data_IF_131561624929
#
_entry.id   IF_131561624929
#
_cell.length_a   1.000
_cell.length_b   1.000
_cell.length_c   1.000
_cell.angle_alpha   90.00
_cell.angle_beta   90.00
_cell.angle_gamma   90.00
#
_symmetry.space_group_name_H-M   'P 1'
#
loop_
_entity.id
_entity.type
_entity.pdbx_description
1 polymer ?
#
# COMPACT_ATOMS: atom_id res chain seq x y z
N UNK A 1 4.41 -7.00 3.66
CA UNK A 1 5.95 -7.34 4.03
C UNK A 1 6.14 -7.17 5.57
N UNK A 2 6.32 -6.35 6.40
CA UNK A 2 6.28 -5.97 7.49
C UNK A 2 5.85 -6.94 8.76
N UNK A 3 4.76 -7.15 8.57
CA UNK A 3 3.80 -8.08 9.45
C UNK A 3 4.67 -9.31 9.07
N UNK A 4 4.88 -9.91 8.06
CA UNK A 4 5.41 -10.96 7.88
C UNK A 4 7.08 -11.46 8.43
N UNK A 5 7.67 -10.67 8.30
CA UNK A 5 9.03 -10.40 8.80
C UNK A 5 9.01 -10.19 10.53
N UNK A 6 8.10 -9.51 10.92
CA UNK A 6 7.80 -9.36 12.71
C UNK A 6 6.60 -10.57 13.24
N UNK A 7 6.13 -11.41 11.98
CA UNK A 7 5.77 -12.48 13.03
C UNK A 7 6.64 -13.57 12.79
N UNK A 8 7.48 -13.85 11.79
CA UNK A 8 8.69 -14.44 12.06
C UNK A 8 9.68 -14.70 13.05
N UNK A 9 10.31 -13.15 13.40
CA UNK A 9 10.95 -13.04 14.19
C UNK A 9 10.34 -13.26 15.85
N UNK A 10 9.41 -12.54 16.02
CA UNK A 10 8.26 -13.11 17.11
C UNK A 10 8.50 -14.45 17.45
N UNK A 11 8.47 -15.50 16.55
CA UNK A 11 8.36 -16.67 16.33
C UNK A 11 9.47 -17.52 16.89
N UNK A 12 10.62 -16.94 16.12
CA UNK A 12 11.70 -17.55 16.16
C UNK A 12 12.38 -16.88 17.33
N UNK A 13 11.87 -16.14 18.44
CA UNK A 13 12.20 -15.72 19.53
C UNK A 13 10.76 -16.05 20.73
N UNK A 14 10.49 -17.41 20.13
CA UNK A 14 9.26 -18.53 20.65
C UNK A 14 7.78 -17.65 21.65
N UNK A 15 7.93 -16.79 20.79
CA UNK A 15 6.65 -15.93 21.21
C UNK A 15 5.31 -16.69 20.49
N UNK A 16 4.37 -16.34 21.00
CA UNK A 16 3.08 -17.01 20.47
C UNK A 16 2.47 -16.15 20.12
N UNK A 17 2.71 -15.94 18.18
CA UNK A 17 1.88 -14.81 17.58
C UNK A 17 0.61 -14.72 17.21
N UNK A 18 -0.49 -14.57 17.04
CA UNK A 18 -1.85 -13.52 16.45
C UNK A 18 -1.04 -12.97 15.26
N UNK A 19 -1.55 -13.36 14.01
CA UNK A 19 -0.93 -12.97 12.64
C UNK A 19 -2.56 -12.49 11.92
N UNK A 20 -2.93 -11.34 11.84
CA UNK A 20 -4.35 -11.03 11.72
C UNK A 20 -4.17 -10.05 10.50
N UNK A 21 -4.68 -10.30 9.08
CA UNK A 21 -4.57 -9.78 8.06
C UNK A 21 -6.55 -10.07 7.58
N UNK A 22 -6.38 -8.88 6.95
CA UNK A 22 -7.92 -8.04 6.14
C UNK A 22 -8.70 -8.78 5.40
N UNK A 23 -7.18 -9.00 4.32
CA UNK A 23 -7.34 -9.68 3.11
C UNK A 23 -7.95 -11.46 2.75
N UNK A 24 -7.85 -12.04 2.33
CA UNK A 24 -7.79 -13.56 1.65
C UNK A 24 -6.39 -14.16 1.76
N UNK A 25 -5.78 -13.50 1.54
CA UNK A 25 -4.11 -14.07 1.40
C UNK A 25 -3.38 -12.69 2.06
N UNK A 26 -2.52 -13.65 2.16
CA UNK A 26 -0.98 -12.83 2.85
C UNK A 26 -0.48 -11.77 2.52
N UNK A 27 0.53 -10.81 2.38
CA UNK A 27 1.42 -10.22 1.33
C UNK A 27 1.50 -8.84 1.15
N UNK A 28 0.12 -8.50 1.42
CA UNK A 28 -0.27 -7.11 1.44
C UNK A 28 0.03 -6.53 -0.34
N UNK A 29 0.23 -5.29 -0.52
CA UNK A 29 1.06 -4.89 -1.75
C UNK A 29 1.77 -5.79 -2.73
N UNK A 30 2.54 -6.95 -2.23
CA UNK A 30 2.71 -8.02 -3.12
C UNK A 30 1.73 -8.49 -4.20
N UNK A 31 0.59 -8.76 -3.69
CA UNK A 31 -0.61 -9.59 -3.59
C UNK A 31 -0.70 -8.65 -5.17
N UNK A 32 -0.78 -7.31 -5.53
CA UNK A 32 -0.57 -6.87 -6.69
C UNK A 32 0.22 -6.20 -7.74
N UNK A 33 1.66 -6.89 -7.28
CA UNK A 33 2.63 -6.57 -8.01
C UNK A 33 3.15 -7.59 -8.74
N UNK A 34 3.27 -6.94 -10.27
CA UNK A 34 4.16 -7.77 -11.05
C UNK A 34 4.86 -8.06 -11.60
N UNK A 35 5.84 -6.76 -11.66
CA UNK A 35 7.84 -6.50 -11.34
C UNK A 35 8.19 -8.31 -10.72
N UNK A 36 8.88 -8.47 -11.67
CA UNK A 36 9.82 -9.82 -11.72
C UNK A 36 11.12 -9.00 -11.17
N UNK A 37 11.34 -8.01 -11.33
CA UNK A 37 12.75 -7.42 -10.68
C UNK A 37 12.97 -6.99 -9.54
N UNK A 38 12.13 -6.88 -8.92
CA UNK A 38 12.07 -6.63 -7.26
C UNK A 38 12.50 -8.27 -6.88
N UNK A 39 13.64 -8.25 -6.21
CA UNK A 39 13.84 -8.98 -5.24
C UNK A 39 14.12 -8.78 -3.95
N UNK A 40 13.83 -9.96 -2.97
CA UNK A 40 13.88 -9.94 -1.73
C UNK A 40 14.89 -11.19 -1.64
N UNK A 41 16.36 -10.94 -1.01
CA UNK A 41 16.82 -12.57 -0.80
C UNK A 41 17.80 -13.05 -2.05
N UNK A 42 17.44 -12.44 -3.25
CA UNK A 42 17.44 -13.08 -4.79
C UNK A 42 16.71 -13.51 -5.11
N UNK A 43 15.69 -13.71 -4.38
CA UNK A 43 14.47 -14.20 -4.47
C UNK A 43 13.20 -13.13 -5.45
N UNK A 44 12.53 -13.65 -6.71
CA UNK A 44 11.52 -12.79 -7.00
C UNK A 44 10.80 -12.08 -5.85
N UNK A 45 10.26 -11.38 -5.67
CA UNK A 45 9.21 -11.05 -4.56
C UNK A 45 8.11 -12.10 -4.30
N UNK A 46 7.59 -12.47 -5.59
CA UNK A 46 6.27 -13.31 -4.90
C UNK A 46 6.67 -14.43 -4.87
N UNK A 47 8.01 -15.14 -5.11
CA UNK A 47 8.26 -16.41 -4.33
C UNK A 47 9.39 -15.96 -3.29
N UNK A 48 9.34 -15.09 -2.84
CA UNK A 48 9.66 -14.70 -1.32
C UNK A 48 8.96 -14.65 -0.72
N UNK A 49 7.60 -13.99 -1.25
CA UNK A 49 6.14 -14.20 -0.13
C UNK A 49 5.58 -15.70 -0.02
N UNK A 50 5.76 -16.29 -1.35
CA UNK A 50 5.39 -17.49 -0.98
C UNK A 50 6.26 -18.46 0.28
N UNK A 51 7.56 -18.40 0.13
CA UNK A 51 8.35 -19.09 1.13
C UNK A 51 8.29 -18.65 2.44
N UNK A 52 8.38 -17.27 2.83
CA UNK A 52 8.13 -16.97 3.48
C UNK A 52 6.43 -17.53 4.32
N UNK A 53 5.63 -17.25 3.68
CA UNK A 53 4.15 -17.88 4.45
C UNK A 53 4.33 -18.63 4.57
N UNK A 54 4.68 -19.98 3.65
CA UNK A 54 4.71 -21.47 4.27
C UNK A 54 5.70 -21.70 5.25
N UNK A 55 6.39 -20.93 5.62
CA UNK A 55 7.30 -20.69 6.89
C UNK A 55 6.62 -20.74 7.98
N UNK A 56 5.88 -19.71 7.55
CA UNK A 56 5.13 -19.15 8.87
C UNK A 56 3.56 -19.91 8.95
N UNK A 57 3.17 -20.68 8.28
CA UNK A 57 1.70 -21.38 8.59
C UNK A 57 2.18 -22.76 8.89
N UNK A 58 3.66 -23.17 8.58
CA UNK A 58 4.16 -24.57 9.29
C UNK A 58 4.48 -24.38 10.77
N UNK A 59 4.76 -23.04 11.44
CA UNK A 59 5.26 -22.70 12.70
C UNK A 59 4.06 -22.87 13.89
N UNK A 60 4.74 -23.94 14.73
CA UNK A 60 3.57 -24.03 15.82
C UNK A 60 3.18 -22.90 16.10
N UNK A 61 3.81 -21.78 16.89
CA UNK A 61 3.93 -20.50 17.40
C UNK A 61 3.28 -19.51 16.98
N UNK A 62 2.65 -20.09 15.35
CA UNK A 62 1.79 -18.66 15.29
C UNK A 62 0.71 -19.24 14.66
N UNK A 63 -0.52 -18.10 14.71
CA UNK A 63 -1.68 -18.89 14.53
C UNK A 63 -2.50 -17.38 13.25
N UNK A 64 -2.57 -17.58 11.98
CA UNK A 64 -2.92 -16.70 10.98
C UNK A 64 -4.34 -16.41 10.97
N UNK A 65 -4.91 -15.72 11.15
CA UNK A 65 -6.24 -15.29 10.83
C UNK A 65 -6.93 -14.65 9.73
N UNK A 66 -6.87 -15.05 8.53
CA UNK A 66 -7.50 -14.23 7.62
C UNK A 66 -8.36 -13.51 7.19
N UNK A 67 -9.26 -13.01 6.32
CA UNK A 67 -10.68 -12.23 6.27
C UNK A 67 -10.67 -11.22 7.60
N UNK A 68 -9.82 -11.06 8.33
CA UNK A 68 -10.08 -10.30 9.52
C UNK A 68 -9.66 -8.94 9.86
N UNK A 69 -10.40 -7.71 10.00
CA UNK A 69 -10.75 -6.45 10.08
C UNK A 69 -10.28 -6.15 11.60
N UNK A 70 -9.05 -5.72 12.40
CA UNK A 70 -9.16 -5.31 13.27
C UNK A 70 -9.65 -3.65 13.31
N UNK A 71 -10.49 -3.38 14.21
CA UNK A 71 -11.18 -1.93 14.06
C UNK A 71 -11.25 -1.64 15.47
N UNK A 72 -10.82 -2.27 16.77
CA UNK A 72 -10.96 -1.35 17.41
C UNK A 72 -9.42 -1.83 18.72
N UNK A 73 -8.56 -0.62 19.13
CA UNK A 73 -7.61 -1.16 20.05
C UNK A 73 -7.60 -0.06 21.43
N UNK A 74 -7.78 -1.03 22.47
CA UNK A 74 -8.74 -0.09 23.73
C UNK A 74 -7.19 -0.14 24.72
N UNK A 75 -7.80 0.06 25.91
CA UNK A 75 -6.60 0.11 27.02
C UNK A 75 -5.83 -1.25 26.98
N UNK A 76 -4.68 -1.21 27.71
CA UNK A 76 -3.88 -2.70 28.19
C UNK A 76 -3.90 -3.70 26.92
N UNK A 77 -3.71 -3.14 26.20
CA UNK A 77 -3.62 -4.02 24.60
C UNK A 77 -4.89 -4.87 24.34
N UNK A 78 -5.91 -4.26 24.22
CA UNK A 78 -7.14 -5.06 23.94
C UNK A 78 -7.50 -4.79 22.64
N UNK A 79 -7.46 -5.14 21.46
CA UNK A 79 -7.95 -5.25 20.23
C UNK A 79 -9.35 -6.24 20.07
N UNK A 80 -10.08 -5.11 19.20
CA UNK A 80 -11.36 -6.06 18.93
C UNK A 80 -11.09 -6.48 17.53
N UNK A 81 -10.97 -7.52 16.77
CA UNK A 81 -11.66 -7.30 15.61
C UNK A 81 -12.89 -8.55 14.96
N UNK A 82 -13.19 -7.77 13.28
CA UNK A 82 -14.17 -9.26 12.71
C UNK A 82 -13.54 -9.74 11.91
N UNK A 83 -13.92 -11.03 11.46
CA UNK A 83 -13.67 -12.03 11.13
C UNK A 83 -15.10 -12.21 10.39
N UNK A 84 -14.51 -12.32 9.05
CA UNK A 84 -15.75 -12.96 7.65
C UNK A 84 -15.99 -14.46 7.69
N UNK A 85 -16.57 -15.30 7.80
CA UNK A 85 -16.42 -16.32 7.67
C UNK A 85 -17.20 -16.82 6.58
N UNK A 86 -16.09 -17.92 5.60
CA UNK A 86 -16.43 -17.89 4.13
C UNK A 86 -17.25 -17.19 3.57
N UNK A 87 -16.32 -15.97 2.97
CA UNK A 87 -16.96 -14.83 2.16
C UNK A 87 -16.84 -15.41 0.76
N UNK A 88 -16.36 -16.42 0.17
CA UNK A 88 -16.94 -17.03 -0.98
C UNK A 88 -18.26 -17.64 -1.02
N UNK A 89 -19.49 -17.74 0.00
CA UNK A 89 -20.13 -18.73 -0.28
C UNK A 89 -21.06 -17.75 -0.52
N UNK A 90 -21.07 -16.62 -0.47
CA UNK A 90 -22.51 -15.64 -1.16
C UNK A 90 -23.74 -15.89 -0.79
N UNK A 91 -23.68 -17.10 -0.50
CA UNK A 91 -25.06 -17.69 -0.33
C UNK A 91 -25.40 -18.03 1.22
N UNK A 92 -24.97 -17.14 2.42
CA UNK A 92 -25.87 -17.92 3.81
C UNK A 92 -27.23 -18.48 3.73
N UNK A 93 -27.32 -19.64 4.45
CA UNK A 93 -28.40 -20.13 5.36
C UNK A 93 -28.56 -19.27 6.26
N UNK A 94 -30.21 -18.94 6.65
CA UNK A 94 -30.61 -18.37 7.82
C UNK A 94 -29.82 -18.41 8.94
N UNK A 95 -29.14 -19.29 9.52
CA UNK A 95 -28.42 -20.17 11.19
C UNK A 95 -26.68 -19.65 10.53
N UNK A 96 -26.70 -19.57 9.45
CA UNK A 96 -24.95 -19.46 9.27
C UNK A 96 -24.37 -18.66 9.92
N UNK A 97 -22.97 -18.83 11.08
CA UNK A 97 -22.74 -17.70 11.35
C UNK A 97 -21.26 -17.16 9.91
N UNK A 98 -21.68 -15.84 10.17
CA UNK A 98 -21.32 -15.10 8.91
C UNK A 98 -19.59 -14.20 9.60
N UNK A 99 -19.91 -13.62 10.30
CA UNK A 99 -18.99 -13.07 11.33
C UNK A 99 -18.59 -13.63 12.52
N UNK A 100 -17.81 -13.42 13.06
CA UNK A 100 -16.86 -14.10 14.37
C UNK A 100 -16.34 -12.83 14.95
N UNK A 101 -16.43 -12.25 16.01
CA UNK A 101 -15.60 -11.31 17.07
C UNK A 101 -15.07 -11.84 17.79
N UNK A 102 -13.20 -10.85 17.59
CA UNK A 102 -12.22 -11.75 18.42
C UNK A 102 -12.06 -10.29 19.19
N UNK A 103 -12.55 -10.74 20.54
CA UNK A 103 -11.61 -10.01 21.88
C UNK A 103 -10.30 -10.75 22.13
N UNK A 104 -8.96 -9.90 21.83
CA UNK A 104 -7.89 -9.71 21.77
C UNK A 104 -6.68 -9.14 22.94
N UNK A 105 -6.32 -10.05 23.89
CA UNK A 105 -5.76 -9.23 24.62
C UNK A 105 -4.02 -9.68 24.34
N UNK A 106 -2.93 -8.93 24.47
CA UNK A 106 -1.73 -9.09 24.35
C UNK A 106 -0.76 -8.58 25.26
N UNK A 107 0.55 -9.03 25.42
CA UNK A 107 1.34 -8.64 25.89
C UNK A 107 1.85 -7.08 25.06
N UNK A 108 2.08 -7.98 23.66
CA UNK A 108 2.86 -6.74 22.62
C UNK A 108 2.35 -6.43 21.36
N UNK A 109 2.08 -5.73 20.73
CA UNK A 109 1.11 -5.47 19.27
C UNK A 109 2.10 -4.90 18.67
N UNK A 110 2.19 -5.00 17.37
CA UNK A 110 2.94 -4.72 16.14
C UNK A 110 1.74 -4.47 14.94
N UNK A 111 1.62 -3.40 14.79
CA UNK A 111 0.96 -2.65 13.55
C UNK A 111 2.00 -2.59 12.67
N UNK A 112 1.68 -3.43 11.82
CA UNK A 112 2.23 -3.14 10.21
C UNK A 112 0.89 -3.18 8.92
N UNK A 113 -0.13 -1.94 9.81
CA UNK A 113 -1.09 -1.44 8.76
C UNK A 113 -1.11 -1.52 7.12
N UNK A 114 0.08 -0.79 6.74
CA UNK A 114 0.30 -0.36 5.81
C UNK A 114 0.07 1.25 5.37
N UNK A 115 -0.19 1.59 4.06
CA UNK A 115 -0.85 2.93 3.85
C UNK A 115 -2.13 2.93 2.72
N UNK A 116 -2.27 4.27 3.05
CA UNK A 116 -4.16 4.39 2.13
C UNK A 116 -3.19 5.40 0.59
N UNK A 117 -3.47 5.44 -0.46
CA UNK A 117 -2.92 6.52 -1.27
C UNK A 117 -3.87 7.34 -1.47
N UNK A 118 -3.54 8.42 -1.81
CA UNK A 118 -4.64 9.84 -1.60
C UNK A 118 -4.89 9.87 -2.76
N UNK A 119 -6.56 10.63 -2.88
CA UNK A 119 -6.68 10.71 -4.39
C UNK A 119 -6.22 12.30 -4.77
N UNK A 120 -5.90 12.66 -5.61
CA UNK A 120 -5.80 14.12 -6.07
C UNK A 120 -7.15 15.18 -6.68
N UNK A 121 -7.20 16.20 -5.43
CA UNK A 121 -8.59 17.27 -5.84
C UNK A 121 -8.37 17.95 -7.18
N UNK A 122 -9.98 17.84 -8.21
CA UNK A 122 -9.73 18.56 -9.07
C UNK A 122 -11.19 18.58 -9.24
N UNK A 123 -11.51 19.01 -10.41
CA UNK A 123 -13.11 19.94 -11.02
C UNK A 123 -13.99 18.17 -11.28
N UNK A 124 -15.21 18.25 -10.82
CA UNK A 124 -15.78 16.62 -10.93
C UNK A 124 -14.89 15.50 -10.82
N UNK A 125 -14.02 15.67 -9.94
CA UNK A 125 -13.21 14.23 -9.77
C UNK A 125 -14.04 13.13 -9.23
N UNK A 126 -15.57 13.58 -8.60
CA UNK A 126 -16.03 12.25 -8.49
C UNK A 126 -17.14 11.57 -9.14
N UNK A 127 -16.71 11.87 -11.02
CA UNK A 127 -17.03 11.23 -12.20
C UNK A 127 -17.23 9.34 -11.83
N UNK A 128 -18.08 8.97 -12.23
CA UNK A 128 -17.67 7.19 -12.34
C UNK A 128 -16.66 6.95 -13.40
N UNK A 129 -15.79 6.03 -13.42
CA UNK A 129 -14.46 6.08 -14.27
C UNK A 129 -13.25 6.43 -13.64
N UNK A 130 -13.29 7.79 -12.43
CA UNK A 130 -12.25 8.21 -11.53
C UNK A 130 -11.78 7.41 -10.72
N UNK A 131 -10.92 6.37 -10.44
CA UNK A 131 -10.39 5.75 -9.02
C UNK A 131 -8.87 6.20 -8.78
N UNK A 132 -8.63 5.46 -7.40
CA UNK A 132 -7.70 5.42 -7.35
C UNK A 132 -6.32 4.84 -7.93
N UNK A 133 -4.86 4.76 -8.44
CA UNK A 133 -3.91 4.31 -9.30
C UNK A 133 -3.46 3.05 -8.50
N UNK A 134 -3.82 3.01 -7.04
CA UNK A 134 -3.37 1.56 -6.86
C UNK A 134 -4.83 0.08 -6.85
N UNK A 135 -5.74 1.37 -6.86
CA UNK A 135 -6.60 0.33 -7.05
C UNK A 135 -7.40 0.03 -8.25
N UNK A 136 -6.64 0.46 -9.38
CA UNK A 136 -6.39 0.08 -10.65
C UNK A 136 -5.85 -1.08 -10.89
N UNK A 137 -4.46 -1.17 -10.27
CA UNK A 137 -3.31 -1.95 -10.39
C UNK A 137 -3.92 -3.18 -9.71
N UNK A 138 -4.30 -3.24 -8.58
CA UNK A 138 -4.99 -4.60 -7.76
C UNK A 138 -6.19 -5.06 -8.32
N UNK A 139 -7.08 -4.38 -9.21
CA UNK A 139 -7.85 -4.96 -10.27
C UNK A 139 -7.48 -5.59 -11.08
N UNK A 140 -6.34 -5.16 -11.96
CA UNK A 140 -5.93 -5.50 -12.97
C UNK A 140 -4.70 -6.91 -12.50
N UNK A 141 -4.04 -6.53 -11.70
CA UNK A 141 -2.56 -7.44 -11.15
C UNK A 141 -3.44 -8.37 -10.19
N UNK A 142 -4.32 -8.55 -9.10
CA UNK A 142 -5.13 -9.60 -8.32
C UNK A 142 -5.47 -10.34 -9.12
N UNK A 143 -6.98 -9.62 -9.47
CA UNK A 143 -8.16 -10.01 -10.20
C UNK A 143 -8.23 -10.25 -11.69
N UNK A 144 -7.02 -9.73 -12.47
CA UNK A 144 -7.00 -9.81 -13.71
C UNK A 144 -8.44 -9.17 -14.87
N UNK A 145 -8.34 -8.08 -14.25
CA UNK A 145 -9.59 -6.90 -14.45
C UNK A 145 -9.04 -5.65 -14.61
N UNK A 146 -9.06 -5.27 -16.14
CA UNK A 146 -9.05 -4.35 -16.83
C UNK A 146 -10.50 -3.30 -16.63
N UNK A 147 -10.05 -2.05 -15.54
CA UNK A 147 -11.55 -1.43 -15.20
C UNK A 147 -11.79 -0.18 -16.21
N UNK A 148 -10.99 0.09 -17.39
CA UNK A 148 -11.05 0.89 -18.65
C UNK A 148 -10.26 0.17 -19.96
N UNK A 149 -10.32 0.96 -20.73
CA UNK A 149 -9.36 0.44 -22.47
C UNK A 149 -8.67 1.87 -22.67
N UNK A 150 -9.23 3.09 -22.40
CA UNK A 150 -8.23 4.36 -22.74
C UNK A 150 -7.77 4.90 -21.47
N UNK A 151 -6.24 4.86 -20.62
CA UNK A 151 -6.16 5.02 -19.22
C UNK A 151 -5.73 6.33 -19.48
N UNK A 152 -5.69 7.40 -18.78
CA UNK A 152 -5.18 8.30 -18.07
C UNK A 152 -4.65 8.16 -16.67
N UNK A 153 -3.31 8.43 -16.65
CA UNK A 153 -2.88 8.64 -15.07
C UNK A 153 -2.51 10.07 -14.87
N UNK A 154 -2.98 10.48 -13.43
CA UNK A 154 -2.72 11.44 -12.67
C UNK A 154 -1.97 11.49 -11.16
N UNK A 155 -0.60 11.71 -11.34
CA UNK A 155 -0.05 11.66 -9.98
C UNK A 155 0.67 13.16 -10.28
N UNK A 156 1.61 12.89 -8.70
CA UNK A 156 2.30 13.77 -7.97
C UNK A 156 3.76 13.11 -7.35
N UNK A 157 4.05 11.47 -7.90
CA UNK A 157 4.85 10.63 -7.03
C UNK A 157 5.12 9.76 -8.25
N UNK A 158 6.06 9.16 -8.01
CA UNK A 158 6.58 7.84 -8.77
C UNK A 158 5.26 6.34 -8.70
N UNK A 159 4.99 6.27 -7.89
CA UNK A 159 3.87 5.04 -7.72
C UNK A 159 3.26 4.75 -8.75
N UNK A 160 2.42 5.75 -9.59
CA UNK A 160 1.44 5.81 -10.19
C UNK A 160 2.33 5.10 -11.64
N UNK A 161 3.71 5.48 -11.73
CA UNK A 161 4.23 4.52 -13.28
C UNK A 161 4.39 3.47 -13.22
N UNK A 162 4.48 2.59 -12.65
CA UNK A 162 4.74 1.12 -11.75
C UNK A 162 3.23 1.21 -12.50
N UNK A 163 2.19 1.23 -11.71
CA UNK A 163 0.96 1.16 -12.13
C UNK A 163 0.31 1.23 -14.13
N UNK A 164 0.91 2.41 -14.64
CA UNK A 164 0.51 3.20 -15.67
C UNK A 164 1.48 1.81 -16.58
N UNK A 165 2.70 1.18 -16.05
CA UNK A 165 3.95 0.61 -16.86
C UNK A 165 2.73 -1.13 -16.98
N UNK A 166 2.75 -1.80 -15.67
CA UNK A 166 1.75 -2.51 -15.46
C UNK A 166 0.56 -2.74 -17.26
N UNK A 167 -0.35 -1.71 -16.95
CA UNK A 167 -1.66 -1.94 -17.96
C UNK A 167 -0.72 -1.73 -19.71
N UNK A 168 0.16 -0.84 -19.72
CA UNK A 168 0.60 -0.78 -21.10
C UNK A 168 1.33 -2.30 -21.41
N UNK A 169 2.26 -2.78 -20.20
CA UNK A 169 3.07 -4.08 -21.12
C UNK A 169 1.54 -5.36 -20.89
N UNK A 170 0.35 -4.96 -20.77
CA UNK A 170 -0.74 -6.13 -21.22
C UNK A 170 -1.72 -5.85 -22.14
N UNK A 171 -0.73 -4.72 -22.85
CA UNK A 171 -1.99 -4.53 -24.30
C UNK A 171 -3.04 -3.30 -23.96
N UNK A 172 -3.03 -2.92 -22.94
CA UNK A 172 -4.34 -1.69 -22.56
C UNK A 172 -3.47 -0.31 -22.63
N UNK A 173 -4.39 0.51 -23.78
CA UNK A 173 -4.07 1.67 -24.04
C UNK A 173 -3.72 2.75 -22.86
N UNK A 174 -2.28 2.69 -22.11
CA UNK A 174 -1.87 4.49 -22.18
C UNK A 174 -1.81 5.37 -22.74
N UNK A 175 -3.07 6.55 -22.46
CA UNK A 175 -2.98 7.68 -23.28
C UNK A 175 -1.55 8.46 -22.84
N UNK A 176 -1.80 8.64 -21.65
CA UNK A 176 -0.84 9.89 -21.00
C UNK A 176 -0.65 9.64 -19.45
N UNK A 177 0.65 9.86 -18.91
CA UNK A 177 0.54 10.11 -17.49
C UNK A 177 1.03 11.63 -17.24
N UNK A 178 -0.02 12.36 -16.92
CA UNK A 178 -0.23 13.36 -16.06
C UNK A 178 0.50 13.69 -14.71
N UNK A 179 1.79 14.36 -14.67
CA UNK A 179 2.48 13.97 -13.62
C UNK A 179 2.31 16.00 -12.80
N UNK A 180 2.03 16.72 -11.75
CA UNK A 180 2.12 17.68 -11.58
C UNK A 180 3.42 18.39 -11.23
N UNK A 181 4.55 17.17 -11.59
CA UNK A 181 6.20 17.83 -11.07
C UNK A 181 6.87 18.06 -12.16
N UNK A 182 7.49 19.53 -12.29
CA UNK A 182 8.45 19.23 -13.57
C UNK A 182 9.55 18.63 -13.72
N UNK A 183 9.70 17.50 -12.82
CA UNK A 183 11.03 16.35 -13.21
C UNK A 183 10.64 15.68 -12.20
N UNK A 184 10.43 14.25 -12.71
CA UNK A 184 10.60 13.01 -12.27
C UNK A 184 11.67 12.34 -12.82
N UNK A 185 12.58 11.39 -11.90
CA UNK A 185 13.90 10.98 -12.22
C UNK A 185 14.60 9.56 -11.73
N UNK A 186 12.70 9.59 -11.50
CA UNK A 186 13.18 7.76 -10.78
C UNK A 186 12.66 6.74 -11.66
N UNK A 187 13.35 5.47 -11.30
CA UNK A 187 13.13 4.26 -12.26
C UNK A 187 12.24 4.08 -12.59
N UNK A 188 10.66 4.10 -12.35
CA UNK A 188 9.70 4.06 -13.41
C UNK A 188 9.13 4.86 -13.85
N UNK A 189 9.32 6.10 -14.19
CA UNK A 189 9.56 7.27 -14.58
C UNK A 189 10.47 7.51 -15.93
N UNK A 190 11.48 6.78 -15.84
CA UNK A 190 12.70 6.25 -17.02
C UNK A 190 12.19 5.22 -17.63
N UNK A 191 11.56 4.41 -16.94
CA UNK A 191 10.99 2.39 -17.48
C UNK A 191 9.78 3.28 -18.99
N UNK A 192 9.20 4.09 -18.07
CA UNK A 192 7.64 4.56 -18.73
C UNK A 192 8.27 5.47 -19.91
N UNK A 193 8.70 6.16 -19.87
CA UNK A 193 9.44 7.14 -21.16
C UNK A 193 10.31 5.97 -22.15
N UNK A 194 11.23 4.89 -21.78
CA UNK A 194 11.39 4.06 -22.89
C UNK A 194 10.71 3.55 -23.43
N UNK A 195 9.87 3.15 -23.13
CA UNK A 195 8.49 2.35 -23.19
C UNK A 195 7.51 3.25 -24.42
N UNK A 196 7.55 4.19 -24.38
CA UNK A 196 6.81 5.39 -25.42
C UNK A 196 6.20 5.67 -24.28
N UNK A 197 5.74 5.86 -23.41
CA UNK A 197 4.16 6.03 -22.79
C UNK A 197 4.59 7.64 -22.64
N UNK A 198 3.36 8.26 -22.98
CA UNK A 198 3.27 9.91 -23.33
C UNK A 198 3.37 10.49 -21.93
N UNK A 199 4.06 11.39 -21.40
CA UNK A 199 4.39 11.82 -20.20
C UNK A 199 4.30 13.06 -20.16
N UNK A 200 3.29 13.64 -19.39
CA UNK A 200 3.02 15.31 -19.77
C UNK A 200 3.40 15.65 -17.90
N UNK A 201 4.54 16.50 -17.86
CA UNK A 201 5.31 16.63 -16.73
C UNK A 201 4.63 18.49 -16.87
N UNK A 202 4.32 19.12 -15.06
CA UNK A 202 3.85 20.15 -15.15
C UNK A 202 2.48 20.70 -15.63
N UNK A 203 1.88 19.57 -15.59
CA UNK A 203 0.22 19.52 -15.58
C UNK A 203 -0.40 19.43 -14.06
N UNK A 204 -1.93 19.65 -14.73
CA UNK A 204 -2.77 19.43 -14.01
C UNK A 204 -4.13 18.86 -14.22
N UNK A 205 -4.88 17.84 -13.88
CA UNK A 205 -6.44 17.75 -14.51
C UNK A 205 -6.95 19.82 -13.99
N UNK A 206 -7.68 20.13 -14.88
CA UNK A 206 -8.75 21.15 -14.36
C UNK A 206 -9.83 20.76 -14.41
N UNK A 207 -10.49 19.74 -15.28
CA UNK A 207 -11.72 19.40 -14.91
C UNK A 207 -11.71 18.09 -15.93
N UNK A 208 -13.00 17.78 -15.48
CA UNK A 208 -13.82 15.80 -16.38
C UNK A 208 -14.50 16.34 -16.89
N UNK A 209 -14.77 15.68 -18.20
CA UNK A 209 -15.85 15.90 -19.16
C UNK A 209 -16.93 14.20 -19.57
N UNK A 210 -18.37 14.24 -19.20
CA UNK A 210 -18.82 13.06 -19.67
C UNK A 210 -19.96 13.26 -18.53
N UNK A 211 -20.83 12.23 -18.84
CA UNK A 211 -22.49 12.44 -17.87
C UNK A 211 -22.48 11.39 -17.35
N UNK A 212 -22.31 10.53 -17.64
CA UNK A 212 -22.92 9.03 -16.84
C UNK A 212 -21.47 8.27 -16.43
N UNK A 213 -20.46 8.71 -17.14
CA UNK A 213 -19.23 8.72 -16.93
C UNK A 213 -18.00 9.47 -17.45
N UNK A 214 -16.71 9.37 -17.08
CA UNK A 214 -15.78 10.02 -17.74
C UNK A 214 -15.40 9.39 -19.53
N UNK A 215 -15.35 10.65 -19.77
CA UNK A 215 -15.12 10.49 -21.67
C UNK A 215 -13.92 11.03 -22.02
N UNK A 216 -13.29 12.23 -20.71
CA UNK A 216 -12.36 12.78 -21.75
C UNK A 216 -11.99 13.86 -20.20
N UNK A 217 -10.62 14.62 -20.05
CA UNK A 217 -9.89 14.87 -18.94
C UNK A 217 -9.30 16.09 -19.69
N UNK A 218 -9.84 17.38 -19.06
CA UNK A 218 -8.69 19.00 -19.63
C UNK A 218 -8.08 19.19 -18.75
N UNK A 219 -6.71 19.06 -19.50
CA UNK A 219 -5.53 19.48 -18.60
C UNK A 219 -5.34 21.26 -18.77
N UNK A 220 -3.86 21.81 -17.85
CA UNK A 220 -3.98 22.68 -17.79
C UNK A 220 -3.05 23.00 -17.67
N UNK A 221 -1.23 24.01 -17.65
CA UNK A 221 -0.39 23.69 -17.66
C UNK A 221 -0.28 24.50 -15.77
N UNK A 222 0.96 24.19 -15.24
CA UNK A 222 0.74 24.41 -13.88
C UNK A 222 1.65 25.95 -14.32
N UNK A 223 0.98 26.89 -13.46
CA UNK A 223 1.09 28.34 -13.90
C UNK A 223 2.40 28.31 -12.80
N UNK A 224 4.03 28.95 -13.39
CA UNK A 224 4.79 29.18 -12.30
C UNK A 224 4.97 30.51 -12.55
N UNK A 225 5.98 31.11 -12.01
CA UNK A 225 6.30 33.27 -12.16
C UNK A 225 6.66 33.00 -13.31
N UNK A 226 7.37 32.19 -14.25
CA UNK A 226 8.00 31.79 -15.74
C UNK A 226 6.95 31.67 -16.54
N UNK A 227 5.81 31.13 -16.27
CA UNK A 227 4.57 30.67 -17.64
C UNK A 227 3.56 31.14 -17.28
N UNK A 228 3.22 32.07 -18.20
CA UNK A 228 1.88 32.03 -18.32
C UNK A 228 0.59 31.98 -19.25
N UNK A 229 1.44 31.13 -20.16
CA UNK A 229 0.56 30.26 -20.84
C UNK A 229 -0.73 29.31 -20.59
N UNK A 230 -1.74 29.65 -21.19
CA UNK A 230 -3.45 28.97 -21.40
C UNK A 230 -3.04 28.08 -22.46
N UNK A 231 -1.92 27.04 -22.09
CA UNK A 231 -2.47 25.86 -23.14
C UNK A 231 -3.41 24.79 -22.14
N UNK A 232 -4.32 24.75 -22.81
CA UNK A 232 -5.14 23.43 -22.37
C UNK A 232 -5.26 22.51 -23.54
N UNK A 233 -4.94 21.53 -23.12
CA UNK A 233 -4.72 19.93 -23.79
C UNK A 233 -6.08 19.14 -23.33
N UNK A 234 -6.75 18.41 -24.20
CA UNK A 234 -7.75 17.56 -24.10
C UNK A 234 -7.08 16.01 -24.26
N UNK A 235 -7.52 14.86 -23.27
CA UNK A 235 -7.35 13.80 -23.63
C UNK A 235 -8.52 13.07 -23.32
N UNK A 236 -8.71 12.25 -24.41
CA UNK A 236 -10.06 11.15 -24.23
C UNK A 236 -9.92 9.68 -23.28
N UNK A 237 -10.81 9.45 -22.49
CA UNK A 237 -10.34 8.21 -21.67
C UNK A 237 -11.56 7.65 -21.01
N UNK A 238 -11.42 6.79 -20.57
CA UNK A 238 -12.64 5.95 -19.79
C UNK A 238 -12.30 5.35 -18.57
N UNK A 239 -11.27 5.40 -18.01
CA UNK A 239 -10.56 5.68 -16.55
C UNK A 239 -9.67 6.75 -16.34
N UNK A 240 -9.71 6.90 -15.39
CA UNK A 240 -8.86 7.97 -14.57
C UNK A 240 -8.44 7.53 -13.27
N UNK A 241 -6.79 6.99 -13.74
CA UNK A 241 -6.07 6.93 -12.20
C UNK A 241 -5.37 7.77 -11.68
N UNK A 242 -5.56 8.10 -10.42
CA UNK A 242 -5.06 9.26 -9.66
C UNK A 242 -4.28 8.62 -8.47
N UNK A 243 -3.40 9.37 -7.97
CA UNK A 243 -2.33 8.75 -7.16
C UNK A 243 -1.58 9.95 -6.35
N UNK A 244 -2.40 10.65 -5.17
CA UNK A 244 -1.87 11.68 -4.74
C UNK A 244 -0.44 11.64 -3.30
N UNK A 245 -0.33 10.35 -3.70
CA UNK A 245 0.49 10.02 -2.21
C UNK A 245 -0.10 9.10 -1.62
N UNK A 246 0.69 8.60 -0.33
CA UNK A 246 0.42 7.56 0.64
C UNK A 246 0.04 8.42 2.15
N UNK A 247 -0.47 7.89 2.34
CA UNK A 247 -1.42 8.53 4.13
C UNK A 247 -1.02 7.01 4.88
N UNK A 248 0.08 6.76 6.29
CA UNK A 248 0.21 6.08 7.02
C UNK A 248 -1.32 5.67 7.46
N UNK A 249 -1.69 4.71 7.87
CA UNK A 249 -3.50 4.01 8.30
C UNK A 249 -2.51 3.90 9.84
N UNK A 250 -2.48 4.96 10.50
CA UNK A 250 -2.15 5.08 12.15
C UNK A 250 -3.40 4.99 12.87
N UNK A 251 -4.76 4.47 12.40
CA UNK A 251 -5.92 4.46 13.12
C UNK A 251 -6.00 3.96 14.52
N UNK A 252 -5.47 2.53 14.32
CA UNK A 252 -5.10 1.75 15.87
C UNK A 252 -4.05 2.39 16.43
N UNK A 253 -2.97 3.11 15.95
CA UNK A 253 -2.06 3.30 16.72
C UNK A 253 -3.00 4.36 17.82
N UNK A 254 -3.10 5.24 17.02
CA UNK A 254 -3.93 6.42 17.95
C UNK A 254 -5.16 6.33 18.52
N UNK A 255 -5.92 5.07 19.07
CA UNK A 255 -6.62 4.68 18.98
C UNK A 255 -5.93 4.04 20.72
N UNK A 256 -4.92 3.59 20.70
CA UNK A 256 -3.62 3.10 21.74
C UNK A 256 -3.33 4.63 22.54
N UNK A 257 -3.67 5.98 21.87
CA UNK A 257 -3.20 6.98 23.14
C UNK A 257 -2.01 7.36 22.67
N UNK A 258 -1.60 6.62 21.09
CA UNK A 258 0.00 7.57 20.36
C UNK A 258 -0.27 8.42 20.41
N UNK A 259 0.52 9.28 20.11
CA UNK A 259 0.61 10.51 19.25
C UNK A 259 1.53 10.71 18.04
N UNK A 260 0.86 11.35 17.20
CA UNK A 260 1.28 11.42 15.89
C UNK A 260 2.29 12.80 15.60
N UNK A 261 3.36 12.47 14.94
CA UNK A 261 3.84 14.07 14.29
C UNK A 261 3.78 14.41 13.10
N UNK A 262 3.01 15.65 12.59
CA UNK A 262 3.18 15.77 10.95
C UNK A 262 4.94 15.56 10.47
N UNK A 263 4.68 15.42 9.38
CA UNK A 263 6.33 15.37 8.01
C UNK A 263 5.75 15.93 7.11
N UNK A 264 6.51 17.34 6.97
CA UNK A 264 6.76 18.11 5.94
C UNK A 264 6.76 17.42 4.45
N UNK A 265 7.72 16.40 4.57
CA UNK A 265 8.35 15.95 3.20
C UNK A 265 7.21 15.36 2.16
N UNK A 266 6.37 14.70 2.62
CA UNK A 266 5.31 13.61 2.20
C UNK A 266 3.81 14.39 2.94
N UNK A 267 3.91 15.34 3.89
CA UNK A 267 2.44 15.81 4.20
C UNK A 267 2.04 14.85 5.03
N UNK A 268 2.43 13.83 5.60
CA UNK A 268 1.69 12.79 6.23
C UNK A 268 1.90 12.84 7.60
N UNK A 269 0.80 12.09 8.49
CA UNK A 269 0.93 11.97 10.01
C UNK A 269 1.82 10.35 10.54
N UNK A 270 3.14 11.07 10.68
CA UNK A 270 3.27 9.30 11.46
C UNK A 270 3.64 9.13 12.72
N UNK A 271 3.61 8.30 13.11
CA UNK A 271 3.63 7.75 14.60
C UNK A 271 4.51 8.47 15.00
N UNK A 272 4.76 9.31 16.27
CA UNK A 272 5.50 9.11 17.36
C UNK A 272 6.19 9.32 18.90
N UNK A 273 4.73 9.73 19.38
CA UNK A 273 4.96 8.88 20.97
C UNK A 273 3.79 7.86 21.03
N UNK A 274 4.49 6.49 21.87
CA UNK A 274 4.21 5.42 22.49
C UNK A 274 3.25 5.12 23.93
N UNK A 275 2.05 4.96 23.83
CA UNK A 275 1.36 5.03 24.87
C UNK A 275 1.26 3.76 25.89
N UNK A 276 0.67 2.59 25.16
CA UNK A 276 0.92 1.05 25.13
C UNK A 276 2.45 0.43 24.57
N UNK A 277 2.54 -0.96 24.78
CA UNK A 277 3.49 -1.64 24.24
C UNK A 277 3.18 -1.82 22.97
N UNK A 278 3.31 -1.03 22.51
CA UNK A 278 2.90 -1.01 20.87
C UNK A 278 4.28 -0.65 19.88
N UNK A 279 4.32 -0.86 18.68
CA UNK A 279 5.54 -0.88 17.79
C UNK A 279 4.81 -0.73 15.97
N UNK A 280 5.26 0.37 15.56
CA UNK A 280 4.57 0.37 14.06
C UNK A 280 5.74 0.53 13.52
N UNK A 281 5.78 -0.66 12.35
CA UNK A 281 6.72 -1.22 11.40
C UNK A 281 5.71 -0.82 9.94
N UNK A 282 7.09 -0.92 8.76
CA UNK A 282 6.64 -0.21 7.75
C UNK A 282 6.02 0.76 7.40
N UNK A 283 5.38 0.50 6.19
CA UNK A 283 5.05 2.21 5.69
C UNK A 283 3.73 2.79 6.12
N UNK A 284 3.17 1.92 7.54
CA UNK A 284 2.30 3.25 8.56
C UNK A 284 2.94 3.35 9.41
N UNK A 285 4.49 3.19 9.88
CA UNK A 285 5.59 4.50 10.20
C UNK A 285 5.78 5.18 9.16
N UNK A 286 5.73 5.20 8.07
CA UNK A 286 6.02 6.05 7.20
C UNK A 286 7.57 5.78 6.07
N UNK A 287 7.84 4.59 6.57
CA UNK A 287 8.74 4.07 5.65
C UNK A 287 8.39 3.62 4.38
N UNK A 288 9.18 4.71 3.26
CA UNK A 288 8.42 3.77 2.03
C UNK A 288 9.40 3.33 0.65
N UNK A 289 10.41 3.12 0.72
CA UNK A 289 11.46 2.31 0.37
C UNK A 289 11.39 1.00 0.59
N UNK A 290 11.72 0.20 -0.13
CA UNK A 290 11.66 -1.31 0.38
C UNK A 290 12.56 -1.76 1.23
N UNK A 291 13.77 -1.34 1.03
CA UNK A 291 15.12 -1.49 1.44
C UNK A 291 14.65 -1.02 3.08
N UNK A 292 14.80 -0.23 2.93
CA UNK A 292 14.34 1.03 4.21
C UNK A 292 13.27 -0.43 5.15
N UNK A 293 12.26 -0.36 4.28
CA UNK A 293 10.79 -1.31 5.46
C UNK A 293 12.04 -2.48 5.59
N UNK A 294 12.58 -3.28 4.64
CA UNK A 294 13.26 -4.71 5.24
C UNK A 294 14.21 -4.65 6.40
N UNK A 295 15.29 -3.13 6.09
CA UNK A 295 16.34 -3.34 7.12
C UNK A 295 15.51 -2.61 8.70
N UNK A 296 14.91 -1.45 8.96
CA UNK A 296 13.75 -0.80 10.24
C UNK A 296 12.92 -2.05 10.59
N UNK A 297 12.29 -2.52 9.62
CA UNK A 297 11.41 -3.65 10.52
C UNK A 297 12.05 -4.84 11.03
N UNK A 298 13.13 -5.21 10.82
CA UNK A 298 13.98 -6.35 11.13
C UNK A 298 14.58 -5.42 12.88
N UNK A 299 15.56 -4.70 12.29
CA UNK A 299 16.04 -3.97 14.15
C UNK A 299 14.72 -3.47 14.69
N UNK A 300 13.71 -2.61 13.93
CA UNK A 300 12.69 -2.14 15.55
C UNK A 300 12.10 -3.79 15.84
N UNK A 301 11.70 -4.21 14.95
CA UNK A 301 11.19 -5.78 15.62
C UNK A 301 12.00 -6.54 16.81
N UNK A 302 13.42 -6.73 16.21
CA UNK A 302 13.83 -7.10 17.14
C UNK A 302 14.40 -6.66 18.51
N UNK A 303 14.47 -5.03 18.74
CA UNK A 303 15.08 -4.04 19.62
C UNK A 303 13.50 -4.04 20.28
N UNK A 304 12.18 -4.26 19.98
CA UNK A 304 11.03 -4.25 20.58
C UNK A 304 10.67 -5.41 21.26
N UNK A 305 11.80 -6.57 20.63
CA UNK A 305 10.80 -7.57 21.40
C UNK A 305 12.26 -8.26 22.69
N UNK A 306 13.14 -7.60 22.39
CA UNK A 306 14.56 -7.74 23.44
C UNK A 306 14.19 -6.28 24.77
N UNK A 307 13.46 -6.11 24.67
CA UNK A 307 13.48 -4.67 25.91
C UNK A 307 13.29 -5.15 27.53
N UNK A 308 13.85 -6.85 27.18
CA UNK A 308 13.73 -7.48 28.66
C UNK A 308 15.51 -8.10 28.47
N UNK A 309 15.63 -8.80 27.88
CA UNK A 309 17.12 -9.34 27.83
C UNK A 309 18.06 -8.11 26.39
N UNK A 310 19.12 -8.17 27.22
CA UNK A 310 20.52 -8.00 26.21
C UNK A 310 20.55 -9.11 25.82
N UNK A 311 20.97 -9.82 24.50
CA UNK A 311 22.09 -10.66 24.12
C UNK A 311 21.61 -10.80 22.86
N UNK A 312 22.96 -11.00 21.97
CA UNK A 312 22.89 -11.48 20.42
C UNK A 312 21.95 -10.93 19.37
N UNK A 313 22.02 -10.31 18.58
CA UNK A 313 21.74 -10.05 16.99
C UNK A 313 22.23 -11.07 16.54
N UNK A 314 21.34 -12.08 16.08
CA UNK A 314 21.79 -12.96 15.23
C UNK A 314 20.80 -12.33 13.69
N UNK A 315 22.02 -12.06 13.06
CA UNK A 315 22.33 -11.35 11.55
C UNK A 315 21.22 -12.30 10.57
N UNK A 316 20.00 -11.58 10.81
CA UNK A 316 19.06 -12.34 8.95
C UNK A 316 19.17 -10.57 8.13
N UNK A 317 19.91 -10.73 7.24
CA UNK A 317 19.79 -9.66 6.37
C UNK A 317 19.21 -9.65 5.27
N UNK A 318 18.02 -8.83 5.17
CA UNK A 318 17.14 -9.27 4.01
C UNK A 318 17.48 -7.60 3.41
N UNK A 319 17.80 -8.45 1.72
CA UNK A 319 18.44 -7.79 0.59
C UNK A 319 17.95 -7.75 -0.27
N UNK A 320 17.23 -6.21 -0.56
CA UNK A 320 16.68 -6.14 -1.93
C UNK A 320 17.49 -5.24 -2.92
N UNK A 321 17.50 -6.09 -3.97
CA UNK A 321 18.03 -5.60 -5.18
C UNK A 321 17.23 -4.61 -6.27
N UNK A 322 17.68 -3.47 -6.38
CA UNK A 322 16.59 -2.55 -7.40
C UNK A 322 15.58 -2.31 -6.83
N UNK A 323 15.14 -1.38 -6.36
CA UNK A 323 14.37 0.11 -5.94
C UNK A 323 14.85 0.98 -5.81
#
# INVERSE_FOLDING_TARGET
VSGLISAEIAANKNYKVLLIEQEDDLGGEILSTRNQDIKIDNLPINEWKNKIVDKLSKNSNIKIVKNTTCFAYLNYNLLLAVQEIDPEKGLYKKNDIKERIWKIRSKKVILATGTIERPIIFNNNDRPGIMLSNSAKKYLNKYGVAPGKNLVFFTNNDSAYETAIDFFEQGIKVEAIVDTRDSSDGYYPKKANKLGITILKGYEISDTVGRLKIREVKLRKIKTENNNEKSSINIKCDLLAIAGGWTPTVHLFTQSKGKLKFRDVDGSFIPNEVYQDTLCVGSCNGDYNLNEILLKTEEDTYKYLNDNQQNELGEVNYKSDNV
#
